data_IF_741123221027
#
_entry.id   IF_741123221027
#
_cell.length_a   1.000
_cell.length_b   1.000
_cell.length_c   1.000
_cell.angle_alpha   90.00
_cell.angle_beta   90.00
_cell.angle_gamma   90.00
#
_symmetry.space_group_name_H-M   'P 1'
#
loop_
_entity.id
_entity.type
_entity.pdbx_description
1 polymer ?
#
# COMPACT_ATOMS: atom_id res chain seq x y z
N UNK A 1 -15.62 -20.30 -33.24
CA UNK A 1 -14.86 -19.05 -33.70
C UNK A 1 -14.04 -18.35 -32.44
N UNK A 2 -12.87 -18.14 -32.71
CA UNK A 2 -11.91 -17.65 -32.03
C UNK A 2 -12.46 -16.30 -31.50
N UNK A 3 -13.11 -16.08 -30.45
CA UNK A 3 -13.30 -15.10 -29.85
C UNK A 3 -12.17 -13.82 -29.74
N UNK A 4 -11.07 -13.94 -29.13
CA UNK A 4 -9.44 -13.63 -29.01
C UNK A 4 -8.57 -14.11 -29.14
N UNK A 5 -7.53 -13.35 -29.68
CA UNK A 5 -5.95 -13.79 -30.18
C UNK A 5 -5.17 -12.95 -29.10
N UNK A 6 -4.66 -13.39 -28.29
CA UNK A 6 -3.23 -13.04 -27.70
C UNK A 6 -2.16 -13.43 -28.30
N UNK A 7 -1.57 -12.50 -28.32
CA UNK A 7 0.12 -12.90 -28.49
C UNK A 7 0.84 -12.20 -27.42
N UNK A 8 1.60 -13.07 -27.10
CA UNK A 8 2.90 -12.78 -26.17
C UNK A 8 4.64 -13.01 -26.41
N UNK A 9 5.35 -11.88 -26.83
CA UNK A 9 6.58 -12.02 -27.02
C UNK A 9 7.49 -11.86 -25.95
N UNK A 10 8.38 -12.53 -25.70
CA UNK A 10 9.44 -12.25 -24.54
C UNK A 10 10.71 -12.56 -25.47
N UNK A 11 10.90 -11.29 -25.29
CA UNK A 11 13.12 -11.60 -25.62
C UNK A 11 13.80 -11.24 -24.53
N UNK A 12 14.51 -13.37 -24.01
CA UNK A 12 15.49 -12.92 -22.95
C UNK A 12 16.66 -11.91 -23.48
N UNK A 13 16.79 -11.41 -24.19
CA UNK A 13 17.66 -10.61 -24.73
C UNK A 13 17.14 -9.20 -25.23
N UNK A 14 17.55 -8.21 -25.23
CA UNK A 14 17.87 -6.77 -25.93
C UNK A 14 17.99 -7.50 -27.49
N UNK A 15 16.65 -7.80 -28.09
CA UNK A 15 16.74 -8.04 -29.41
C UNK A 15 16.18 -6.81 -29.93
N UNK A 16 16.95 -5.64 -30.68
CA UNK A 16 16.14 -4.78 -31.37
C UNK A 16 15.53 -4.71 -32.64
N UNK A 17 14.98 -6.20 -32.68
CA UNK A 17 14.07 -6.37 -33.81
C UNK A 17 12.70 -5.96 -33.77
N UNK A 18 12.55 -5.19 -34.90
CA UNK A 18 11.42 -4.02 -35.04
C UNK A 18 10.47 -5.21 -35.52
N UNK A 19 9.01 -4.98 -34.71
CA UNK A 19 8.18 -6.44 -35.19
C UNK A 19 7.91 -5.71 -36.87
N UNK A 20 7.71 -6.31 -37.39
CA UNK A 20 7.74 -6.44 -39.27
C UNK A 20 6.51 -5.54 -38.83
N UNK A 21 6.24 -4.13 -39.42
CA UNK A 21 5.18 -3.48 -39.77
C UNK A 21 3.88 -3.95 -40.36
N UNK A 22 4.08 -4.90 -41.47
CA UNK A 22 3.15 -6.01 -41.43
C UNK A 22 2.48 -7.08 -41.23
N UNK A 23 3.26 -7.83 -39.97
CA UNK A 23 2.19 -9.17 -39.30
C UNK A 23 1.31 -8.52 -39.23
N UNK A 24 0.57 -7.42 -38.73
CA UNK A 24 -1.06 -7.53 -38.45
C UNK A 24 -1.73 -6.49 -38.94
N UNK A 25 -1.74 -5.84 -40.05
CA UNK A 25 -1.69 -4.57 -40.81
C UNK A 25 -2.68 -6.19 -41.86
N UNK A 26 -4.21 -5.66 -42.14
CA UNK A 26 -5.27 -7.14 -42.29
C UNK A 26 -5.58 -8.19 -42.07
N UNK A 27 -3.91 -8.82 -41.42
CA UNK A 27 -4.27 -9.91 -41.19
C UNK A 27 -4.68 -10.76 -39.77
N UNK A 28 -4.92 -9.51 -39.00
CA UNK A 28 -5.26 -10.12 -37.59
C UNK A 28 -6.07 -9.22 -36.42
N UNK A 29 -7.66 -9.03 -37.21
CA UNK A 29 -8.88 -7.94 -36.59
C UNK A 29 -9.09 -8.98 -35.25
N UNK A 30 -8.65 -9.87 -34.74
CA UNK A 30 -8.97 -10.56 -33.88
C UNK A 30 -8.29 -10.24 -32.39
N UNK A 31 -7.29 -9.81 -32.95
CA UNK A 31 -5.89 -9.63 -31.94
C UNK A 31 -6.70 -7.89 -30.57
N UNK A 32 -7.13 -8.50 -29.67
CA UNK A 32 -7.33 -8.13 -28.78
C UNK A 32 -6.65 -7.92 -27.88
N UNK A 33 -6.16 -8.79 -27.27
CA UNK A 33 -4.41 -8.67 -26.20
C UNK A 33 -2.80 -8.56 -26.77
N UNK A 34 -2.17 -7.62 -26.41
CA UNK A 34 -1.28 -7.84 -26.73
C UNK A 34 -0.18 -7.85 -25.45
N UNK A 35 1.11 -8.58 -25.17
CA UNK A 35 1.75 -9.12 -24.33
C UNK A 35 3.08 -8.84 -25.21
N UNK A 36 4.06 -7.64 -24.73
CA UNK A 36 5.36 -7.56 -25.02
C UNK A 36 6.19 -7.39 -23.73
N UNK A 37 7.56 -7.92 -24.03
CA UNK A 37 8.03 -8.17 -22.75
C UNK A 37 9.50 -8.38 -23.29
N UNK A 38 10.52 -6.96 -23.08
CA UNK A 38 11.82 -6.81 -23.81
C UNK A 38 12.02 -6.74 -25.01
N UNK A 39 10.98 -6.21 -26.10
CA UNK A 39 10.94 -5.63 -27.25
C UNK A 39 10.11 -4.22 -27.48
N UNK A 40 10.86 -3.48 -28.36
CA UNK A 40 10.80 -2.55 -28.45
C UNK A 40 9.65 -2.47 -29.75
N UNK A 41 8.46 -1.90 -29.15
CA UNK A 41 7.62 -1.47 -30.83
C UNK A 41 6.95 -0.23 -30.77
N UNK A 42 7.05 0.41 -31.80
CA UNK A 42 6.79 1.69 -31.69
C UNK A 42 4.82 1.79 -31.79
N UNK A 43 4.24 2.29 -30.83
CA UNK A 43 3.40 2.65 -29.97
C UNK A 43 2.45 2.79 -31.28
N UNK A 44 2.81 3.96 -32.50
CA UNK A 44 2.04 4.29 -33.49
C UNK A 44 2.05 3.47 -34.58
N UNK A 45 2.21 1.77 -34.10
CA UNK A 45 2.02 1.01 -35.11
C UNK A 45 0.49 0.84 -35.17
N UNK A 46 -0.32 0.82 -36.53
CA UNK A 46 -1.89 0.41 -36.58
C UNK A 46 -1.95 -1.14 -36.27
N UNK A 47 -1.21 -1.69 -36.14
CA UNK A 47 -1.21 -3.14 -35.40
C UNK A 47 -1.93 -3.29 -34.20
N UNK A 48 -1.63 -1.92 -33.23
CA UNK A 48 -2.14 -1.97 -32.22
C UNK A 48 -3.81 -1.57 -31.95
N UNK A 49 -4.62 -0.88 -33.46
CA UNK A 49 -5.81 -0.67 -32.87
C UNK A 49 -6.64 -2.08 -33.12
N UNK A 50 -7.76 -1.58 -32.04
CA UNK A 50 -9.06 -2.46 -31.69
C UNK A 50 -8.22 -3.15 -30.31
N UNK A 51 -7.26 -3.34 -29.88
CA UNK A 51 -6.83 -3.70 -28.68
C UNK A 51 -7.19 -3.03 -27.34
N UNK A 52 -7.92 -4.44 -26.42
CA UNK A 52 -8.34 -3.66 -25.49
C UNK A 52 -7.37 -4.21 -24.40
N UNK A 53 -6.03 -5.24 -24.66
CA UNK A 53 -5.26 -5.25 -23.28
C UNK A 53 -4.24 -4.69 -24.11
N UNK A 54 -3.21 -3.99 -23.40
CA UNK A 54 -1.75 -3.83 -23.92
C UNK A 54 -1.16 -3.85 -22.78
N UNK A 55 0.10 -4.74 -22.44
CA UNK A 55 1.03 -4.93 -21.78
C UNK A 55 2.69 -4.93 -22.25
N UNK A 56 3.13 -3.66 -21.85
CA UNK A 56 4.29 -3.35 -22.53
C UNK A 56 5.65 -3.35 -21.55
N UNK A 57 6.40 -3.84 -21.39
CA UNK A 57 7.97 -4.03 -20.36
C UNK A 57 9.08 -4.13 -21.18
N UNK A 58 9.75 -2.92 -20.99
CA UNK A 58 11.03 -2.90 -21.78
C UNK A 58 11.88 -3.17 -20.91
N UNK A 59 13.06 -3.11 -20.57
CA UNK A 59 14.10 -3.59 -19.70
C UNK A 59 14.82 -2.39 -19.28
N UNK A 60 14.55 -1.49 -17.97
CA UNK A 60 14.79 -0.84 -17.04
C UNK A 60 16.46 -0.61 -17.52
N UNK A 61 17.18 -0.13 -18.56
CA UNK A 61 18.85 0.01 -18.32
C UNK A 61 18.90 1.54 -18.32
N UNK A 62 19.51 2.30 -17.20
CA UNK A 62 19.19 3.49 -16.82
C UNK A 62 20.27 4.05 -17.94
N UNK A 63 21.31 3.52 -18.69
CA UNK A 63 22.08 4.20 -19.59
C UNK A 63 21.69 4.25 -21.24
N UNK A 64 20.36 4.10 -21.50
CA UNK A 64 19.86 3.81 -22.66
C UNK A 64 18.49 5.18 -22.18
N UNK A 65 18.65 6.31 -22.79
CA UNK A 65 18.19 7.94 -22.72
C UNK A 65 17.40 7.29 -23.92
N UNK A 66 18.53 6.84 -25.03
CA UNK A 66 17.98 6.87 -26.57
C UNK A 66 16.97 6.28 -27.73
N UNK A 67 15.74 5.65 -26.76
CA UNK A 67 14.64 5.76 -27.94
C UNK A 67 13.43 5.86 -27.09
N UNK A 68 12.83 6.18 -26.19
CA UNK A 68 11.72 6.44 -25.82
C UNK A 68 10.77 7.31 -26.64
N UNK A 69 9.52 6.39 -27.21
CA UNK A 69 8.98 6.96 -28.49
C UNK A 69 7.92 7.98 -27.96
N UNK A 70 8.30 9.19 -28.21
CA UNK A 70 7.27 10.35 -27.92
C UNK A 70 5.65 10.24 -28.05
N UNK A 71 5.78 8.83 -29.39
CA UNK A 71 4.18 8.87 -29.94
C UNK A 71 3.25 8.34 -29.04
N UNK A 72 3.49 7.88 -27.67
CA UNK A 72 2.77 7.29 -26.51
C UNK A 72 1.28 8.01 -26.79
N UNK A 73 1.09 9.19 -26.73
CA UNK A 73 -0.32 9.69 -26.32
C UNK A 73 -0.62 9.89 -27.34
N UNK A 74 -0.67 9.99 -29.03
CA UNK A 74 -0.85 9.82 -30.11
C UNK A 74 -1.36 8.22 -30.11
N UNK A 75 -0.68 6.91 -29.72
CA UNK A 75 -0.96 5.58 -29.88
C UNK A 75 -2.39 5.66 -29.13
N UNK A 76 -1.99 6.07 -27.91
CA UNK A 76 -3.30 6.25 -27.11
C UNK A 76 -4.48 6.48 -27.12
N UNK A 77 -4.64 7.74 -27.84
CA UNK A 77 -5.98 8.21 -28.23
C UNK A 77 -6.08 7.33 -29.51
N UNK A 78 -5.76 6.82 -30.03
CA UNK A 78 -6.41 5.52 -31.39
C UNK A 78 -6.57 4.19 -30.55
N UNK A 79 -6.55 3.83 -29.14
CA UNK A 79 -7.14 3.13 -28.69
C UNK A 79 -7.81 3.01 -27.57
N UNK A 80 -9.30 3.46 -27.79
CA UNK A 80 -10.53 3.69 -26.97
C UNK A 80 -11.22 2.91 -26.74
N UNK A 81 -10.41 1.36 -27.29
CA UNK A 81 -11.64 -0.09 -26.66
C UNK A 81 -10.74 -0.47 -25.22
N UNK A 82 -9.87 0.38 -24.85
CA UNK A 82 -8.52 -0.25 -23.94
C UNK A 82 -9.35 -0.25 -22.47
N UNK A 83 -9.09 -1.59 -22.30
CA UNK A 83 -9.35 -2.37 -20.84
C UNK A 83 -8.85 -1.79 -20.19
N UNK A 84 -7.41 -2.49 -20.12
CA UNK A 84 -6.13 -3.10 -19.35
C UNK A 84 -5.06 -2.37 -20.05
N UNK A 85 -4.46 -1.29 -19.60
CA UNK A 85 -2.93 -1.00 -19.77
C UNK A 85 -1.98 -0.97 -18.97
N UNK A 86 -1.05 -1.68 -19.10
CA UNK A 86 0.66 -1.90 -18.45
C UNK A 86 1.65 -1.49 -19.33
N UNK A 87 2.31 -0.14 -18.73
CA UNK A 87 3.53 -0.07 -19.03
C UNK A 87 4.67 -0.22 -18.19
N UNK A 88 5.47 -0.35 -18.19
CA UNK A 88 7.13 -0.63 -18.02
C UNK A 88 8.07 -0.58 -18.07
N UNK A 89 8.71 0.45 -17.59
CA UNK A 89 10.35 0.99 -18.49
C UNK A 89 9.87 1.54 -19.94
N UNK A 90 9.27 1.84 -20.18
CA UNK A 90 8.72 2.30 -21.41
C UNK A 90 8.37 3.60 -21.42
N UNK A 91 8.41 4.68 -20.35
CA UNK A 91 7.37 6.20 -20.18
C UNK A 91 8.38 7.35 -20.63
N UNK A 92 8.31 7.82 -21.71
CA UNK A 92 9.07 9.05 -22.24
C UNK A 92 9.10 9.96 -21.07
N UNK A 93 10.63 10.71 -20.97
CA UNK A 93 11.06 11.65 -20.18
C UNK A 93 10.41 13.18 -20.34
N UNK A 94 9.55 14.02 -19.72
CA UNK A 94 10.19 15.31 -20.09
C UNK A 94 8.99 15.94 -21.17
N UNK A 95 7.98 14.97 -21.56
CA UNK A 95 6.55 15.56 -22.19
C UNK A 95 5.93 16.56 -21.51
N UNK A 96 6.16 17.66 -20.92
CA UNK A 96 6.17 18.86 -20.46
C UNK A 96 4.75 19.59 -21.31
N UNK A 97 4.29 19.61 -22.20
CA UNK A 97 4.10 20.26 -23.15
C UNK A 97 3.05 19.74 -24.69
N UNK A 98 2.85 18.41 -24.69
CA UNK A 98 2.00 17.87 -25.91
C UNK A 98 0.02 18.47 -25.64
N UNK A 99 -0.20 18.76 -27.03
CA UNK A 99 -1.68 19.51 -27.27
C UNK A 99 -2.31 18.95 -25.97
N UNK A 100 -3.14 19.81 -25.58
CA UNK A 100 -3.39 20.15 -23.93
C UNK A 100 -4.91 18.98 -23.82
N UNK A 101 -5.36 18.67 -24.89
CA UNK A 101 -7.01 17.42 -24.48
C UNK A 101 -6.34 16.38 -24.35
N UNK A 102 -6.75 15.83 -22.72
CA UNK A 102 -6.66 15.01 -21.90
C UNK A 102 -7.24 13.75 -23.17
N UNK A 103 -6.56 12.66 -23.08
CA UNK A 103 -6.86 11.50 -23.75
C UNK A 103 -8.06 10.75 -22.70
N UNK A 104 -9.44 10.54 -23.66
CA UNK A 104 -10.29 9.72 -23.44
C UNK A 104 -9.94 7.72 -23.49
N UNK A 105 -10.33 7.64 -22.52
CA UNK A 105 -9.98 5.85 -22.44
C UNK A 105 -11.31 5.44 -21.65
N UNK A 106 -12.50 5.55 -21.99
CA UNK A 106 -13.81 5.35 -21.41
C UNK A 106 -13.87 3.96 -20.41
N UNK A 107 -13.39 3.32 -21.47
CA UNK A 107 -13.37 1.52 -21.06
C UNK A 107 -12.34 1.53 -19.83
N UNK A 108 -11.35 1.72 -19.69
CA UNK A 108 -10.12 1.65 -19.34
C UNK A 108 -11.08 1.32 -17.84
N UNK A 109 -10.57 0.00 -16.93
CA UNK A 109 -10.69 -1.04 -15.76
C UNK A 109 -9.40 -0.79 -15.14
N UNK A 110 -8.46 -0.90 -15.58
CA UNK A 110 -6.66 -1.58 -14.79
C UNK A 110 -5.97 -0.31 -15.75
N UNK A 111 -4.88 0.35 -14.88
CA UNK A 111 -4.01 0.96 -15.33
C UNK A 111 -2.86 0.68 -14.18
N UNK A 112 -1.74 0.23 -15.18
CA UNK A 112 -0.50 -0.27 -14.31
C UNK A 112 0.90 1.02 -14.77
N UNK A 113 1.36 1.65 -14.16
CA UNK A 113 2.95 2.01 -14.40
C UNK A 113 3.59 1.97 -13.42
N UNK A 114 5.04 1.42 -14.32
CA UNK A 114 6.20 1.24 -13.56
C UNK A 114 7.34 1.67 -14.20
N UNK A 115 7.52 3.06 -13.83
CA UNK A 115 8.80 3.77 -14.29
C UNK A 115 8.99 4.38 -12.84
N UNK A 116 9.93 5.87 -13.93
CA UNK A 116 10.32 7.12 -12.69
C UNK A 116 9.29 7.52 -12.55
N UNK A 117 9.18 8.44 -11.44
CA UNK A 117 7.49 9.10 -10.93
C UNK A 117 7.50 10.22 -11.84
N UNK A 118 7.96 11.08 -12.47
CA UNK A 118 7.71 12.45 -13.03
C UNK A 118 7.51 11.63 -14.60
N UNK A 119 7.26 10.24 -15.20
CA UNK A 119 7.14 10.00 -16.01
C UNK A 119 6.40 9.24 -16.17
N UNK A 120 5.69 8.58 -14.66
CA UNK A 120 4.61 7.96 -15.05
C UNK A 120 3.14 9.18 -14.40
N UNK A 121 3.60 10.04 -13.83
CA UNK A 121 2.58 11.20 -13.10
C UNK A 121 2.57 11.98 -15.06
N UNK A 122 3.48 12.31 -15.47
CA UNK A 122 3.28 13.02 -17.27
C UNK A 122 2.02 11.87 -17.79
N UNK A 123 1.99 10.58 -17.11
CA UNK A 123 1.28 10.04 -18.70
C UNK A 123 -0.40 10.06 -17.64
N UNK A 124 0.29 10.20 -16.42
CA UNK A 124 -1.52 10.38 -15.37
C UNK A 124 -2.23 11.42 -15.96
N UNK A 125 -1.49 12.94 -16.05
CA UNK A 125 -2.00 13.89 -16.57
C UNK A 125 -2.63 13.91 -18.03
N UNK A 126 -1.65 12.78 -18.77
CA UNK A 126 -2.72 12.68 -20.16
C UNK A 126 -3.80 12.29 -20.02
N UNK A 127 -4.65 11.14 -19.04
CA UNK A 127 -5.31 10.70 -19.06
C UNK A 127 -6.41 11.29 -18.26
N UNK A 128 -8.11 11.02 -18.97
CA UNK A 128 -9.17 10.99 -18.82
C UNK A 128 -9.66 9.43 -17.95
N UNK A 129 -9.00 9.07 -16.37
CA UNK A 129 -9.24 7.78 -15.90
C UNK A 129 -10.77 7.86 -15.59
N UNK A 130 -11.29 6.67 -15.66
CA UNK A 130 -12.47 6.68 -15.95
C UNK A 130 -12.38 6.33 -13.62
N UNK A 131 -13.59 6.77 -12.82
CA UNK A 131 -13.98 6.66 -11.88
C UNK A 131 -13.74 4.80 -10.93
N UNK A 132 -14.21 3.73 -12.21
CA UNK A 132 -13.81 2.55 -11.74
C UNK A 132 -12.59 1.77 -11.84
N UNK A 133 -11.77 2.89 -12.14
CA UNK A 133 -10.72 2.12 -12.95
C UNK A 133 -9.68 1.65 -11.40
N UNK A 134 -8.60 0.86 -11.90
CA UNK A 134 -7.70 0.27 -10.67
C UNK A 134 -6.47 1.02 -11.07
N UNK A 135 -5.87 1.72 -10.14
CA UNK A 135 -4.55 2.42 -10.24
C UNK A 135 -3.36 1.45 -9.83
N UNK A 136 -2.40 1.33 -10.42
CA UNK A 136 -1.14 0.41 -9.48
C UNK A 136 -0.15 1.13 -10.41
N UNK A 137 0.77 1.75 -9.19
CA UNK A 137 2.27 2.43 -9.30
C UNK A 137 3.31 2.01 -8.46
N UNK A 138 4.08 2.03 -9.21
CA UNK A 138 5.66 1.29 -8.95
C UNK A 138 6.33 2.33 -9.80
N UNK A 139 6.73 3.29 -8.70
CA UNK A 139 7.54 4.67 -9.26
C UNK A 139 8.83 4.87 -8.72
N UNK A 140 10.07 4.95 -9.23
CA UNK A 140 11.37 5.25 -9.21
C UNK A 140 11.31 6.60 -8.85
N UNK A 141 11.71 7.26 -7.00
CA UNK A 141 12.00 8.59 -7.00
C UNK A 141 13.37 8.74 -6.54
N UNK A 142 14.13 10.07 -7.09
CA UNK A 142 15.20 10.66 -6.59
C UNK A 142 15.37 11.14 -5.23
N UNK A 143 14.17 11.82 -4.79
CA UNK A 143 14.12 12.68 -3.19
C UNK A 143 12.47 12.52 -2.99
N UNK A 144 12.54 13.24 -1.90
CA UNK A 144 11.62 13.39 -0.93
C UNK A 144 10.47 14.33 -2.02
N UNK A 145 11.21 15.64 -2.19
CA UNK A 145 9.95 16.56 -3.06
C UNK A 145 9.62 15.91 -4.40
N UNK A 146 10.36 15.17 -5.03
CA UNK A 146 9.89 14.58 -6.40
C UNK A 146 8.24 13.78 -6.09
N UNK A 147 8.47 13.24 -5.06
CA UNK A 147 7.17 12.44 -4.83
C UNK A 147 6.19 13.11 -4.63
N UNK A 148 6.72 14.25 -3.40
CA UNK A 148 5.37 15.72 -2.81
C UNK A 148 5.07 16.23 -3.92
N UNK A 149 5.62 16.59 -4.97
CA UNK A 149 5.10 17.04 -6.32
C UNK A 149 4.45 16.15 -7.39
N UNK A 150 4.54 14.87 -7.23
CA UNK A 150 3.82 13.97 -7.89
C UNK A 150 2.38 13.46 -7.68
N UNK A 151 2.51 13.64 -6.20
CA UNK A 151 1.40 13.26 -5.48
C UNK A 151 -0.03 13.90 -5.45
N UNK A 152 0.09 15.24 -5.53
CA UNK A 152 -1.37 16.03 -5.89
C UNK A 152 -2.11 15.62 -7.33
N UNK A 153 -0.80 14.95 -8.28
CA UNK A 153 -1.13 14.73 -9.63
C UNK A 153 -2.06 13.67 -9.30
N UNK A 154 -1.66 12.82 -8.90
CA UNK A 154 -1.86 11.54 -8.42
C UNK A 154 -3.52 11.71 -7.69
N UNK A 155 -3.87 12.33 -7.02
CA UNK A 155 -4.98 12.76 -6.30
C UNK A 155 -5.93 13.28 -6.97
N UNK A 156 -5.43 14.39 -7.78
CA UNK A 156 -6.13 14.13 -8.86
C UNK A 156 -6.57 13.51 -9.86
N UNK A 157 -6.19 12.53 -9.99
CA UNK A 157 -6.64 11.45 -11.08
C UNK A 157 -7.89 10.57 -10.16
N UNK A 158 -7.74 10.55 -8.64
CA UNK A 158 -9.43 10.35 -7.76
C UNK A 158 -10.29 11.10 -8.48
N UNK A 159 -11.49 10.57 -8.69
CA UNK A 159 -12.41 11.18 -8.91
C UNK A 159 -12.80 11.70 -7.53
N UNK A 160 -13.47 13.32 -7.68
CA UNK A 160 -14.16 14.19 -6.63
C UNK A 160 -15.13 12.97 -5.64
N UNK A 161 -16.13 12.23 -6.66
CA UNK A 161 -17.24 12.00 -6.07
C UNK A 161 -17.46 10.05 -6.40
N UNK A 162 -15.77 9.74 -6.28
CA UNK A 162 -15.47 8.25 -6.19
C UNK A 162 -16.02 8.14 -4.81
N UNK A 163 -16.38 6.67 -4.21
CA UNK A 163 -16.54 6.05 -3.33
C UNK A 163 -15.18 6.28 -2.09
N UNK A 164 -15.00 6.85 -0.97
CA UNK A 164 -14.25 7.05 -0.42
C UNK A 164 -13.42 5.70 -0.08
N UNK A 165 -12.18 5.53 0.72
CA UNK A 165 -11.35 4.51 0.83
C UNK A 165 -11.68 4.22 2.29
N UNK A 166 -11.96 2.76 2.47
CA UNK A 166 -12.47 1.94 3.78
C UNK A 166 -11.01 1.58 4.34
N UNK A 167 -10.15 1.00 3.53
CA UNK A 167 -9.11 0.31 3.95
C UNK A 167 -7.46 0.80 3.40
N UNK A 168 -7.31 0.43 4.20
CA UNK A 168 -5.57 0.77 4.03
C UNK A 168 -4.54 -0.29 4.39
N UNK A 169 -3.57 -0.64 3.48
CA UNK A 169 -2.49 -1.65 3.70
C UNK A 169 -1.27 -0.84 3.53
N UNK A 170 -0.37 -0.87 4.95
CA UNK A 170 0.99 -0.30 4.64
C UNK A 170 1.71 -1.57 3.85
N UNK A 171 2.21 -1.36 3.01
CA UNK A 171 3.09 -2.65 2.60
C UNK A 171 4.57 -2.17 2.55
N UNK A 172 5.62 -2.54 3.35
CA UNK A 172 7.02 -2.55 3.14
C UNK A 172 7.86 -3.38 2.62
N UNK A 173 8.30 -3.14 1.46
CA UNK A 173 9.40 -4.31 1.15
C UNK A 173 10.66 -4.53 1.69
N UNK A 174 11.40 -5.39 1.61
CA UNK A 174 12.60 -5.61 1.93
C UNK A 174 13.80 -5.12 2.68
N UNK A 175 14.24 -4.54 3.43
CA UNK A 175 15.19 -3.67 4.33
C UNK A 175 16.63 -3.22 2.97
N UNK A 176 16.35 -4.30 2.05
CA UNK A 176 17.51 -3.82 0.52
C UNK A 176 16.66 -3.58 -0.09
N UNK A 177 15.51 -3.47 -0.27
CA UNK A 177 15.01 -2.87 -1.17
C UNK A 177 14.59 -1.12 -1.12
N UNK A 178 14.60 -0.80 -0.11
CA UNK A 178 14.32 0.67 0.59
C UNK A 178 13.08 0.82 -0.42
N UNK A 179 11.87 0.14 -0.62
CA UNK A 179 10.63 0.63 -1.07
C UNK A 179 9.79 0.56 0.47
N UNK A 180 8.88 1.59 0.08
CA UNK A 180 7.58 1.61 0.57
C UNK A 180 6.49 2.14 -0.06
N UNK A 181 5.02 1.50 0.24
CA UNK A 181 3.88 1.31 -0.72
C UNK A 181 2.37 1.08 0.62
N UNK A 182 1.55 2.20 -0.20
CA UNK A 182 -0.01 1.64 0.72
C UNK A 182 -0.91 1.10 -0.66
N UNK A 183 -1.42 0.51 -0.15
CA UNK A 183 -2.49 -0.52 -0.80
C UNK A 183 -3.93 0.21 0.22
N UNK A 184 -4.69 0.56 -1.38
CA UNK A 184 -6.44 1.36 -0.46
C UNK A 184 -7.38 0.24 -1.57
N UNK A 185 -8.22 0.48 -0.10
CA UNK A 185 -9.94 0.04 -0.86
C UNK A 185 -10.81 0.26 -0.49
N UNK A 186 -11.96 0.59 -1.66
CA UNK A 186 -13.01 1.56 -1.37
C UNK A 186 -13.54 0.18 -1.00
N UNK A 187 -13.67 -1.21 -0.96
CA UNK A 187 -14.81 -2.15 -0.56
C UNK A 187 -14.85 -2.06 1.28
N UNK A 188 -15.92 -1.56 1.59
CA UNK A 188 -16.25 -1.80 3.35
C UNK A 188 -16.16 -2.94 3.85
N UNK A 189 -16.45 -4.09 3.44
CA UNK A 189 -17.02 -5.60 3.51
C UNK A 189 -15.64 -5.94 3.57
N UNK A 190 -14.37 -5.75 3.75
CA UNK A 190 -13.18 -6.53 4.24
C UNK A 190 -13.00 -6.58 5.42
N UNK A 191 -13.68 -7.22 6.03
CA UNK A 191 -14.00 -7.95 7.32
C UNK A 191 -12.62 -9.28 7.70
N UNK A 192 -12.31 -9.74 6.58
CA UNK A 192 -11.40 -11.05 6.38
C UNK A 192 -9.97 -10.58 6.98
N UNK A 193 -8.90 -11.73 7.58
CA UNK A 193 -7.97 -11.17 7.68
C UNK A 193 -6.88 -11.63 6.11
N UNK A 194 -7.96 -11.85 5.33
CA UNK A 194 -7.62 -11.93 3.32
C UNK A 194 -7.69 -10.86 2.68
N UNK A 195 -7.21 -10.17 2.60
CA UNK A 195 -7.29 -8.72 1.60
C UNK A 195 -7.80 -9.04 0.15
N UNK A 196 -8.88 -8.57 -0.46
CA UNK A 196 -8.76 -8.87 -2.21
C UNK A 196 -7.93 -8.65 -2.86
N UNK A 197 -6.97 -9.75 -3.45
CA UNK A 197 -5.95 -9.48 -4.07
C UNK A 197 -5.23 -8.35 -5.02
N UNK A 198 -6.08 -7.32 -5.37
CA UNK A 198 -6.40 -6.37 -6.51
C UNK A 198 -7.07 -5.11 -6.17
N UNK A 199 -6.13 -4.04 -5.28
CA UNK A 199 -6.58 -3.30 -4.47
C UNK A 199 -6.78 -2.10 -5.74
N UNK A 200 -7.64 -1.05 -5.28
CA UNK A 200 -8.23 0.23 -6.21
C UNK A 200 -7.36 0.86 -6.76
N UNK A 201 -6.25 1.31 -5.33
CA UNK A 201 -5.33 2.09 -5.84
C UNK A 201 -3.90 1.58 -5.16
N UNK A 202 -2.75 1.18 -5.64
CA UNK A 202 -1.63 0.84 -5.07
C UNK A 202 -0.59 1.39 -5.39
N UNK A 203 0.34 2.16 -4.49
CA UNK A 203 1.25 3.10 -5.07
C UNK A 203 2.54 2.46 -3.89
N UNK A 204 3.38 2.37 -4.79
CA UNK A 204 4.95 1.94 -4.33
C UNK A 204 5.94 2.48 -4.80
N UNK A 205 6.80 3.00 -4.14
CA UNK A 205 7.88 3.45 -4.32
C UNK A 205 9.22 2.99 -4.32
N UNK A 206 10.24 2.94 -4.68
CA UNK A 206 11.36 3.00 -4.70
C UNK A 206 12.39 4.60 -4.16
N UNK A 207 13.20 4.28 -3.49
CA UNK A 207 14.25 5.66 -3.32
C UNK A 207 15.49 4.52 -3.01
N UNK A 208 16.54 5.35 -4.17
CA UNK A 208 17.71 4.33 -3.91
C UNK A 208 18.57 5.33 -3.20
N UNK A 209 18.89 6.51 -2.93
CA UNK A 209 19.17 7.02 -1.68
C UNK A 209 19.33 6.34 -0.42
N UNK A 210 20.81 6.31 -0.12
CA UNK A 210 20.86 5.48 0.82
C UNK A 210 20.31 6.36 2.35
N UNK A 211 19.87 7.65 2.22
CA UNK A 211 19.91 8.69 3.39
C UNK A 211 18.22 8.61 3.20
N UNK A 212 17.68 8.20 2.82
CA UNK A 212 15.78 7.95 2.88
C UNK A 212 14.73 7.29 3.41
N UNK A 213 14.69 7.55 4.83
CA UNK A 213 13.85 6.66 5.13
C UNK A 213 12.63 6.49 5.08
N UNK A 214 11.99 5.04 4.48
CA UNK A 214 11.14 4.89 3.97
C UNK A 214 9.43 5.37 4.87
N UNK A 215 10.11 5.48 6.09
CA UNK A 215 8.69 6.42 7.08
C UNK A 215 8.40 7.77 6.42
N UNK A 216 9.63 8.94 5.81
CA UNK A 216 8.87 9.88 4.96
C UNK A 216 8.27 9.84 4.16
N UNK A 217 8.76 8.68 3.58
CA UNK A 217 7.77 8.38 1.92
C UNK A 217 6.68 7.93 2.40
N UNK A 218 6.45 7.02 3.19
CA UNK A 218 4.86 7.15 4.14
C UNK A 218 3.97 8.37 4.23
N UNK A 219 4.78 9.02 5.08
CA UNK A 219 4.04 10.51 5.59
C UNK A 219 3.93 10.91 4.64
N UNK A 220 4.58 11.13 3.54
CA UNK A 220 4.40 11.89 2.16
C UNK A 220 3.23 11.27 1.52
N UNK A 221 2.46 9.73 1.69
CA UNK A 221 1.70 9.42 0.72
C UNK A 221 0.49 9.50 1.83
N UNK A 222 0.80 9.51 2.96
CA UNK A 222 -0.82 9.78 4.09
C UNK A 222 -1.15 11.30 4.33
N UNK A 223 0.05 11.85 4.20
CA UNK A 223 -0.85 13.61 3.93
C UNK A 223 -1.46 13.90 2.55
N UNK A 224 -1.13 13.34 1.76
CA UNK A 224 -1.70 12.95 0.23
C UNK A 224 -3.10 13.04 0.20
N UNK A 225 -2.94 11.82 0.42
CA UNK A 225 -4.17 11.06 -0.08
C UNK A 225 -5.47 10.88 0.75
N UNK A 226 -6.74 10.59 0.17
CA UNK A 226 -7.82 10.77 1.13
C UNK A 226 -8.27 10.05 2.24
N UNK A 227 -7.36 9.91 3.25
CA UNK A 227 -7.46 8.43 3.78
C UNK A 227 -8.18 8.92 4.82
N UNK A 228 -9.29 10.19 5.12
CA UNK A 228 -10.78 10.54 6.17
C UNK A 228 -10.98 9.50 6.16
N UNK A 229 -11.69 8.48 5.42
CA UNK A 229 -12.43 7.56 5.89
C UNK A 229 -11.85 6.35 6.18
N UNK A 230 -10.95 5.98 6.01
CA UNK A 230 -10.31 4.61 6.10
C UNK A 230 -10.81 4.17 8.00
N UNK A 231 -11.32 3.30 7.71
CA UNK A 231 -11.74 2.24 9.14
C UNK A 231 -11.04 1.35 9.43
N UNK A 232 -10.03 0.69 8.46
CA UNK A 232 -9.54 -0.38 8.35
C UNK A 232 -8.01 -0.22 8.07
N UNK A 233 -6.97 -0.11 9.39
CA UNK A 233 -5.58 -0.50 8.83
C UNK A 233 -4.98 -2.05 8.98
N UNK A 234 -4.19 -2.32 7.62
CA UNK A 234 -3.41 -2.95 7.97
C UNK A 234 -2.29 -3.11 7.46
N UNK A 235 -1.17 -3.12 9.25
CA UNK A 235 0.35 -3.83 8.88
C UNK A 235 0.49 -4.67 8.71
N UNK A 236 0.73 -5.32 7.48
CA UNK A 236 1.53 -6.88 7.34
C UNK A 236 2.83 -6.80 6.59
N UNK A 237 3.16 -7.47 6.75
CA UNK A 237 4.52 -7.72 6.19
C UNK A 237 5.92 -6.77 5.48
N UNK A 238 5.78 -5.23 6.77
CA UNK A 238 6.35 -4.44 7.17
C UNK A 238 7.61 -5.25 7.75
N UNK A 239 8.90 -4.96 6.59
CA UNK A 239 10.09 -5.41 7.45
C UNK A 239 10.71 -4.54 8.69
N UNK A 240 10.51 -3.45 8.29
CA UNK A 240 10.88 -2.04 9.57
C UNK A 240 9.82 -2.23 10.79
N UNK A 241 10.48 -1.40 11.57
CA UNK A 241 9.56 -1.17 12.63
C UNK A 241 8.54 0.32 12.42
N UNK A 242 7.43 0.22 12.10
CA UNK A 242 6.63 1.75 12.43
C UNK A 242 6.97 1.95 13.80
N UNK A 243 7.74 3.17 14.38
CA UNK A 243 7.91 3.55 15.78
C UNK A 243 6.66 4.38 16.10
N UNK A 244 6.82 4.20 17.44
CA UNK A 244 5.66 4.76 18.14
C UNK A 244 5.43 6.33 17.58
N UNK A 245 6.36 6.73 17.29
CA UNK A 245 6.03 8.42 17.32
C UNK A 245 5.83 8.28 15.54
N UNK A 246 6.26 7.58 14.42
CA UNK A 246 5.62 7.04 13.13
C UNK A 246 3.97 7.01 13.29
N UNK A 247 4.04 5.72 14.25
CA UNK A 247 2.41 5.72 13.97
C UNK A 247 0.86 6.61 14.27
N UNK A 248 1.79 7.45 15.25
CA UNK A 248 1.21 9.03 15.23
C UNK A 248 1.01 9.78 14.33
N UNK A 249 2.17 9.98 13.68
CA UNK A 249 2.42 10.77 12.57
C UNK A 249 1.64 10.74 11.29
N UNK A 250 1.56 9.06 10.90
CA UNK A 250 0.81 8.43 9.93
C UNK A 250 -0.69 8.51 9.96
N UNK A 251 -1.10 8.38 11.23
CA UNK A 251 -2.60 7.92 11.38
C UNK A 251 -3.84 8.91 12.13
N UNK A 252 -3.24 9.47 12.98
CA UNK A 252 -3.92 10.21 13.80
C UNK A 252 -4.69 11.37 13.15
N UNK A 253 -3.66 12.06 12.29
CA UNK A 253 -4.63 13.45 11.67
C UNK A 253 -5.32 12.33 10.17
N UNK A 254 -4.57 11.61 9.35
CA UNK A 254 -5.22 10.89 8.30
C UNK A 254 -6.02 10.30 8.38
N UNK A 255 -6.35 9.10 9.52
CA UNK A 255 -7.04 7.73 9.75
C UNK A 255 -7.94 8.29 10.76
N UNK A 256 -8.62 9.37 11.24
CA UNK A 256 -9.33 9.83 12.33
C UNK A 256 -10.56 8.45 12.64
N UNK A 257 -10.99 7.64 11.41
CA UNK A 257 -12.13 6.75 11.54
C UNK A 257 -11.89 5.23 11.88
N UNK A 258 -10.69 5.18 12.15
CA UNK A 258 -9.91 4.02 12.25
C UNK A 258 -10.58 3.39 13.88
N UNK A 259 -11.37 1.95 12.99
CA UNK A 259 -11.66 1.13 14.40
C UNK A 259 -11.06 -0.17 14.16
N UNK A 260 -11.03 -0.72 13.12
CA UNK A 260 -9.65 -1.91 12.59
C UNK A 260 -8.56 -1.91 12.47
N UNK A 261 -7.77 -2.36 13.31
CA UNK A 261 -6.42 -2.60 12.88
C UNK A 261 -5.86 -4.20 12.73
N UNK A 262 -5.16 -4.24 11.94
CA UNK A 262 -4.85 -5.50 11.74
C UNK A 262 -3.01 -5.78 11.55
N UNK A 263 -2.02 -6.88 12.37
CA UNK A 263 -0.69 -6.73 12.66
C UNK A 263 -0.25 -7.97 11.95
N UNK A 264 1.18 -8.74 11.53
CA UNK A 264 1.83 -9.71 11.70
C UNK A 264 2.68 -10.00 12.53
N UNK A 265 3.15 -9.70 12.88
CA UNK A 265 4.53 -9.34 13.44
C UNK A 265 4.78 -8.26 14.72
N UNK A 266 4.95 -9.00 15.65
CA UNK A 266 5.21 -8.72 17.13
C UNK A 266 5.55 -7.60 17.42
N UNK A 267 6.47 -6.65 17.17
CA UNK A 267 7.59 -5.57 17.18
C UNK A 267 6.13 -4.43 16.77
N UNK A 268 5.61 -4.56 15.63
CA UNK A 268 4.54 -3.89 15.55
C UNK A 268 3.42 -3.87 16.11
N UNK A 269 2.92 -5.00 16.82
CA UNK A 269 2.27 -4.71 17.80
C UNK A 269 2.82 -3.97 19.16
N UNK A 270 4.00 -4.48 19.77
CA UNK A 270 4.24 -3.35 20.70
C UNK A 270 4.64 -2.07 20.07
N UNK A 271 4.83 -1.28 19.46
CA UNK A 271 4.64 0.03 18.89
C UNK A 271 3.88 0.58 18.50
N UNK A 272 2.46 -0.20 18.42
CA UNK A 272 1.16 0.21 18.48
C UNK A 272 0.75 0.49 19.38
N UNK A 273 1.02 -0.57 20.62
CA UNK A 273 0.87 -0.31 22.19
C UNK A 273 1.18 0.65 22.67
N UNK A 274 2.40 0.88 22.77
CA UNK A 274 3.55 2.74 22.77
C UNK A 274 2.51 3.45 22.71
N UNK A 275 1.97 3.75 21.35
CA UNK A 275 1.52 4.08 20.50
C UNK A 275 0.19 4.79 21.18
N UNK A 276 -0.36 3.72 21.46
CA UNK A 276 -2.00 3.95 22.24
C UNK A 276 -1.50 4.36 23.93
N UNK A 277 -0.73 4.20 23.92
CA UNK A 277 -0.26 4.31 25.47
C UNK A 277 -0.30 5.76 25.72
N UNK A 278 0.31 6.60 24.55
CA UNK A 278 0.99 7.96 25.20
C UNK A 278 0.21 9.13 24.48
N UNK A 279 0.51 10.06 25.00
CA UNK A 279 -0.40 11.72 24.95
C UNK A 279 -0.24 12.11 23.34
N UNK A 280 -0.87 12.70 22.51
CA UNK A 280 -1.02 13.25 21.40
C UNK A 280 0.40 14.18 21.10
N UNK A 281 0.48 15.23 22.03
CA UNK A 281 1.18 16.40 22.18
C UNK A 281 2.53 16.01 22.99
N UNK A 282 3.60 14.76 22.82
CA UNK A 282 4.42 14.70 24.07
C UNK A 282 5.13 15.69 23.63
N UNK A 283 5.37 16.78 22.87
CA UNK A 283 5.98 17.53 22.63
C UNK A 283 6.46 18.82 23.37
N UNK A 284 5.73 19.23 23.89
CA UNK A 284 5.67 19.70 24.86
C UNK A 284 6.74 19.64 26.16
N UNK A 285 7.53 20.37 26.58
CA UNK A 285 8.71 19.57 27.66
C UNK A 285 7.76 19.91 28.98
N UNK A 286 6.98 19.40 29.63
CA UNK A 286 6.39 19.32 30.61
C UNK A 286 7.66 20.15 31.89
N UNK A 287 6.85 21.41 31.95
CA UNK A 287 7.63 22.05 33.06
C UNK A 287 7.21 21.45 34.68
N UNK A 288 8.19 21.03 35.03
CA UNK A 288 8.28 20.50 36.39
C UNK A 288 7.91 19.86 37.55
N UNK A 289 6.38 19.46 36.93
CA UNK A 289 5.30 18.73 37.32
C UNK A 289 5.07 17.33 37.33
N UNK A 290 5.68 15.85 38.07
CA UNK A 290 5.24 14.70 38.11
C UNK A 290 4.02 14.49 38.10
N UNK A 291 2.72 15.03 37.05
CA UNK A 291 1.49 14.29 37.82
C UNK A 291 1.31 12.66 37.38
N UNK A 292 1.32 12.39 38.53
CA UNK A 292 1.42 10.70 38.59
C UNK A 292 0.02 10.54 38.64
N UNK A 293 -0.68 10.25 37.47
CA UNK A 293 -2.37 9.94 37.68
C UNK A 293 -3.01 10.59 36.95
N UNK A 294 -2.98 11.38 36.13
CA UNK A 294 -3.97 12.33 35.64
C UNK A 294 -5.00 11.59 34.63
N UNK A 295 -5.56 11.33 34.46
CA UNK A 295 -6.37 10.68 33.26
C UNK A 295 -6.66 11.61 31.64
N UNK A 296 -5.89 10.71 30.38
CA UNK A 296 -6.01 11.22 29.36
C UNK A 296 -7.66 11.66 29.06
N UNK A 297 -7.70 13.07 28.55
CA UNK A 297 -8.65 13.32 28.06
C UNK A 297 -8.35 12.81 26.48
N UNK A 298 -10.00 12.34 26.40
CA UNK A 298 -10.97 11.57 24.83
C UNK A 298 -10.32 11.97 23.79
N UNK A 299 -9.79 13.69 23.09
CA UNK A 299 -9.32 14.52 22.40
C UNK A 299 -7.58 13.84 22.56
N UNK A 300 -6.91 13.48 23.33
CA UNK A 300 -5.68 13.13 23.25
C UNK A 300 -5.28 11.75 22.75
N UNK A 301 -6.49 10.98 22.79
CA UNK A 301 -6.03 10.06 22.65
C UNK A 301 -6.01 9.23 21.02
N UNK A 302 -5.10 8.56 20.93
CA UNK A 302 -4.15 7.75 19.58
C UNK A 302 -5.60 6.50 19.00
N UNK A 303 -6.34 7.27 17.76
CA UNK A 303 -7.32 6.46 17.05
C UNK A 303 -8.46 6.42 18.61
N UNK A 304 -9.43 7.10 18.10
CA UNK A 304 -10.19 7.28 19.51
C UNK A 304 -10.97 5.93 19.34
N UNK A 305 -11.48 5.90 18.08
CA UNK A 305 -12.71 4.76 17.80
C UNK A 305 -11.79 3.25 17.45
N UNK A 306 -11.04 3.20 18.03
CA UNK A 306 -10.43 1.80 17.34
C UNK A 306 -10.79 0.95 18.76
N UNK A 307 -11.76 -0.02 17.87
CA UNK A 307 -12.49 -1.04 18.35
C UNK A 307 -12.09 -2.60 18.60
N UNK A 308 -11.79 -2.93 17.47
CA UNK A 308 -10.73 -3.96 16.46
C UNK A 308 -9.18 -3.97 16.66
N UNK A 309 -8.74 -5.11 17.49
CA UNK A 309 -7.15 -5.88 17.18
C UNK A 309 -7.52 -7.04 16.80
N UNK A 310 -6.78 -7.17 15.16
CA UNK A 310 -5.98 -8.58 14.81
C UNK A 310 -4.85 -9.07 14.90
N UNK A 311 -4.63 -9.66 14.94
CA UNK A 311 -2.91 -10.21 15.11
C UNK A 311 -2.67 -11.60 14.21
N UNK A 312 -2.11 -11.43 13.46
CA UNK A 312 -1.58 -13.15 12.72
C UNK A 312 0.23 -13.19 13.08
N UNK A 313 0.58 -14.34 12.51
CA UNK A 313 1.65 -15.07 12.93
C UNK A 313 2.40 -14.85 14.23
N UNK A 314 2.22 -13.89 15.16
CA UNK A 314 2.74 -13.27 16.34
C UNK A 314 2.84 -14.36 16.90
N UNK A 315 4.44 -14.54 17.68
CA UNK A 315 4.84 -15.41 18.32
C UNK A 315 5.14 -14.73 19.65
N UNK A 316 4.65 -14.43 20.80
CA UNK A 316 4.73 -14.08 22.24
C UNK A 316 5.81 -14.70 22.90
N UNK A 317 5.96 -16.20 22.65
CA UNK A 317 6.79 -16.95 23.64
C UNK A 317 8.46 -16.75 24.26
N UNK A 318 8.96 -15.97 22.94
CA UNK A 318 10.77 -15.41 23.18
C UNK A 318 10.29 -14.06 24.08
N UNK A 319 9.69 -13.41 24.07
CA UNK A 319 9.29 -11.78 24.40
C UNK A 319 9.29 -11.52 26.09
N UNK A 320 10.60 -11.31 26.60
CA UNK A 320 11.28 -11.07 28.19
C UNK A 320 10.04 -9.75 28.29
N UNK A 321 9.82 -9.32 27.66
CA UNK A 321 9.00 -7.64 27.49
C UNK A 321 7.50 -8.00 27.94
N UNK A 322 6.99 -8.97 28.24
CA UNK A 322 5.98 -9.59 28.43
C UNK A 322 6.08 -9.92 30.19
N UNK A 323 7.27 -10.77 30.52
CA UNK A 323 7.52 -11.27 32.28
C UNK A 323 7.75 -9.89 33.07
N UNK A 324 8.49 -8.89 32.53
CA UNK A 324 9.20 -8.23 33.79
C UNK A 324 8.40 -6.94 34.21
N UNK A 325 7.40 -6.12 33.76
CA UNK A 325 6.63 -5.41 33.81
C UNK A 325 4.52 -5.55 33.40
N UNK A 326 4.38 -6.48 33.30
CA UNK A 326 3.49 -7.09 32.59
C UNK A 326 3.39 -6.74 30.96
N UNK A 327 2.20 -7.61 30.12
CA UNK A 327 2.05 -7.47 28.68
C UNK A 327 1.75 -5.75 28.49
N UNK A 328 2.90 -5.52 27.16
CA UNK A 328 2.41 -4.19 27.17
C UNK A 328 1.26 -3.62 26.14
N UNK A 329 0.66 -4.61 25.77
CA UNK A 329 -0.90 -4.68 25.20
C UNK A 329 -1.99 -5.03 26.13
N UNK A 330 -1.80 -5.54 27.40
CA UNK A 330 -2.88 -5.52 28.34
C UNK A 330 -2.07 -4.29 28.75
N UNK A 331 -0.96 -3.89 28.65
CA UNK A 331 -1.09 -2.26 29.61
C UNK A 331 -1.76 -1.36 29.26
N UNK A 332 -2.30 -1.32 27.55
CA UNK A 332 -2.36 -0.45 26.31
C UNK A 332 -3.85 -0.46 26.76
N UNK A 333 -4.78 -1.69 26.48
CA UNK A 333 -6.35 -1.73 26.55
C UNK A 333 -6.74 -1.96 28.12
N UNK A 334 -6.24 -2.12 29.12
CA UNK A 334 -6.39 -1.29 30.43
C UNK A 334 -6.45 -0.01 30.33
N UNK A 335 -5.35 1.11 29.69
CA UNK A 335 -5.37 2.25 29.55
C UNK A 335 -6.88 2.77 29.13
N UNK A 336 -6.84 2.79 27.69
CA UNK A 336 -7.86 3.04 27.08
C UNK A 336 -9.20 2.33 27.88
N UNK A 337 -9.43 1.68 28.61
CA UNK A 337 -10.69 1.06 29.11
C UNK A 337 -10.99 2.35 30.17
N UNK A 338 -9.77 2.34 31.16
CA UNK A 338 -9.92 3.29 31.93
C UNK A 338 -10.66 4.52 31.45
N UNK A 339 -10.12 5.16 30.00
CA UNK A 339 -10.51 6.08 29.43
C UNK A 339 -11.97 5.96 29.09
N UNK A 340 -12.63 5.15 29.21
CA UNK A 340 -13.50 5.31 28.74
C UNK A 340 -13.79 4.81 27.15
N UNK A 341 -12.76 3.88 26.27
CA UNK A 341 -12.84 4.24 24.79
C UNK A 341 -11.93 1.94 24.84
N UNK A 342 -12.92 1.66 25.39
CA UNK A 342 -11.97 0.05 25.43
C UNK A 342 -12.14 -0.35 23.92
N UNK A 343 -11.27 -1.03 23.82
CA UNK A 343 -10.89 -1.92 22.76
C UNK A 343 -12.37 -3.33 22.79
N UNK A 344 -13.04 -3.32 22.06
CA UNK A 344 -13.77 -4.62 22.16
C UNK A 344 -13.56 -5.97 22.33
N UNK A 345 -12.88 -5.75 20.96
CA UNK A 345 -12.39 -7.44 20.23
C UNK A 345 -11.16 -7.71 20.03
N UNK A 346 -10.04 -8.63 20.68
CA UNK A 346 -8.78 -9.01 19.98
C UNK A 346 -8.58 -10.40 19.17
N UNK A 347 -8.93 -10.32 18.22
CA UNK A 347 -8.90 -11.68 17.18
C UNK A 347 -7.11 -12.16 17.04
N UNK A 348 -7.11 -13.18 18.16
CA UNK A 348 -5.92 -14.04 17.54
C UNK A 348 -6.31 -14.81 16.09
N UNK A 349 -5.55 -14.46 14.85
CA UNK A 349 -5.22 -15.55 13.69
C UNK A 349 -4.46 -16.30 13.35
N UNK A 350 -4.01 -17.24 12.35
CA UNK A 350 -3.46 -18.33 12.28
C UNK A 350 -2.09 -17.86 12.60
N UNK A 351 -1.18 -18.88 13.20
CA UNK A 351 0.17 -18.64 13.37
C UNK A 351 0.17 -17.91 14.87
N UNK A 352 -0.28 -17.31 15.10
CA UNK A 352 -0.25 -17.07 16.50
C UNK A 352 0.24 -17.85 17.43
N UNK A 353 1.35 -17.52 18.81
CA UNK A 353 1.41 -18.69 19.75
C UNK A 353 1.72 -17.65 21.14
N UNK A 354 0.54 -18.14 22.11
CA UNK A 354 0.23 -17.86 22.93
C UNK A 354 0.82 -19.00 24.32
N UNK A 355 0.75 -18.48 25.32
CA UNK A 355 1.37 -19.48 26.51
C UNK A 355 -0.20 -19.54 27.36
N UNK A 356 -1.13 -19.94 28.01
CA UNK A 356 -2.06 -20.01 28.56
C UNK A 356 -2.13 -19.14 29.73
N UNK A 357 -1.39 -18.63 30.39
CA UNK A 357 -1.06 -17.53 31.74
C UNK A 357 -1.50 -16.13 30.82
N UNK A 358 -0.37 -15.70 29.13
CA UNK A 358 -0.93 -15.01 28.65
C UNK A 358 -2.01 -14.80 27.85
N UNK A 359 -2.87 -15.41 27.56
CA UNK A 359 -4.23 -15.64 26.91
C UNK A 359 -5.08 -15.06 28.37
N UNK A 360 -4.96 -16.09 29.25
CA UNK A 360 -5.88 -15.57 30.52
C UNK A 360 -5.96 -13.78 31.19
N UNK A 361 -4.78 -13.33 30.98
CA UNK A 361 -4.50 -11.90 30.88
C UNK A 361 -5.21 -11.30 30.07
N UNK A 362 -4.76 -11.51 28.68
CA UNK A 362 -5.60 -11.02 27.69
C UNK A 362 -6.72 -11.15 27.71
N UNK A 363 -7.29 -11.87 28.31
CA UNK A 363 -9.30 -12.40 27.99
C UNK A 363 -9.92 -11.22 29.52
N UNK A 364 -9.17 -11.13 30.68
CA UNK A 364 -9.31 -10.37 31.89
C UNK A 364 -9.36 -8.74 31.54
N UNK A 365 -8.80 -8.59 30.02
CA UNK A 365 -9.24 -6.96 30.15
C UNK A 365 -9.86 -7.01 29.00
N UNK A 366 -10.05 -7.82 27.96
CA UNK A 366 -10.67 -7.70 26.64
C UNK A 366 -11.40 -8.94 25.56
N UNK A 367 -12.77 -8.89 25.04
CA UNK A 367 -12.99 -10.07 24.38
C UNK A 367 -11.82 -11.27 23.81
N UNK A 368 -11.70 -12.00 23.64
CA UNK A 368 -10.57 -12.24 22.57
C UNK A 368 -11.21 -13.75 21.67
N UNK A 369 -11.20 -13.09 20.10
CA UNK A 369 -11.69 -14.49 19.58
C UNK A 369 -10.44 -15.32 18.90
N UNK A 370 -10.55 -16.29 18.92
CA UNK A 370 -9.20 -17.60 18.89
C UNK A 370 -9.39 -18.05 17.28
N UNK A 371 -9.13 -17.99 16.36
CA UNK A 371 -8.98 -18.81 14.89
C UNK A 371 -8.58 -20.31 15.44
N UNK A 372 -8.79 -21.60 14.84
CA UNK A 372 -8.37 -22.47 14.92
C UNK A 372 -6.98 -22.93 15.04
N UNK A 373 -6.38 -22.25 13.98
CA UNK A 373 -5.05 -22.53 13.92
C UNK A 373 -4.50 -21.65 14.83
N UNK A 374 -4.58 -21.25 16.06
CA UNK A 374 -3.95 -20.24 16.93
C UNK A 374 -3.11 -21.81 18.01
N UNK A 375 -1.97 -21.57 18.28
CA UNK A 375 -0.79 -22.50 18.83
C UNK A 375 -1.56 -21.86 20.41
N UNK A 376 -2.42 -22.46 21.24
CA UNK A 376 -1.54 -22.14 23.12
C UNK A 376 -1.19 -23.94 23.69
N UNK A 377 0.29 -22.83 24.34
CA UNK A 377 0.92 -23.76 25.06
C UNK A 377 0.56 -23.80 26.23
N UNK A 378 0.95 -25.15 26.89
CA UNK A 378 0.62 -25.59 28.55
C UNK A 378 1.57 -23.78 29.34
N UNK A 379 1.21 -23.58 30.19
CA UNK A 379 2.16 -23.08 31.31
C UNK A 379 3.50 -24.05 31.40
N UNK A 380 4.14 -23.28 31.47
CA UNK A 380 6.01 -23.95 31.47
C UNK A 380 5.78 -24.37 32.91
N UNK A 381 5.53 -25.49 33.68
CA UNK A 381 5.82 -26.17 34.81
C UNK A 381 7.04 -25.26 34.94
N UNK A 382 7.44 -24.31 36.09
CA UNK A 382 8.18 -23.40 36.74
C UNK A 382 8.70 -25.00 37.43
N UNK A 383 9.91 -25.48 36.78
CA UNK A 383 10.98 -26.65 37.54
C UNK A 383 11.24 -25.72 38.68
N UNK A 384 11.03 -25.96 39.67
CA UNK A 384 11.85 -24.97 40.98
C UNK A 384 13.04 -25.18 41.37
N UNK A 385 13.93 -23.90 41.48
CA UNK A 385 14.94 -24.19 41.61
C UNK A 385 15.62 -25.71 42.78
N UNK A 386 15.90 -26.64 42.00
CA UNK A 386 16.27 -27.68 43.01
C UNK A 386 17.46 -27.32 44.20
#
# INVERSE_FOLDING_TARGET
MLHALELSVVSPRRLDIPLPKRIFNDNAPMLHRLHLKGVHVSLSSPALFGLTHLHIEEHGDPDHESSRDSGVPQALRQLPALESLYLANTLPIGMSYLDSSPIRLPRLQKLTLIDEGPACTDVLGWLEIPASCKIHLECEFYDESELEECLPMLCGCIPANADPFHTLSVVGVDVDEARAGLKLWRDSNIHDLHLPVDPDLFISTFCPAESHQPANILKVMCNTLPLSDVCTIHAQHWEGVLSRDLWKRLFAKNCPKTSNISMSKWSEVVSLCSALTTKLDDKLPARGEEEHGAVLPLDQLFLPDLKHISLESVNVRFRTEWNDKGSVLVSALNMRRSAGRAVSVVRLGKGCVFNAAQLRELRDVVHVELDPDVIVMPEASVAGPG
#
